data_IF_951571231487
#
_entry.id   IF_951571231487
#
_cell.length_a   1.000
_cell.length_b   1.000
_cell.length_c   1.000
_cell.angle_alpha   90.00
_cell.angle_beta   90.00
_cell.angle_gamma   90.00
#
_symmetry.space_group_name_H-M   'P 1'
#
loop_
_entity.id
_entity.type
_entity.pdbx_description
1 polymer ?
#
# COMPACT_ATOMS: atom_id res chain seq x y z
N UNK A 1 -19.16 -21.00 -1.05
CA UNK A 1 -18.23 -20.28 -0.63
C UNK A 1 -17.03 -19.82 -1.55
N UNK A 2 -17.49 -20.11 -2.98
CA UNK A 2 -16.59 -19.80 -3.71
C UNK A 2 -16.77 -17.72 -4.58
N UNK A 3 -18.60 -17.82 -4.14
CA UNK A 3 -18.80 -16.00 -4.68
C UNK A 3 -18.26 -15.01 -3.35
N UNK A 4 -18.12 -15.56 -2.03
CA UNK A 4 -17.15 -14.35 -0.97
C UNK A 4 -15.89 -14.08 -1.95
N UNK A 5 -15.10 -15.04 -1.90
CA UNK A 5 -13.59 -14.96 -2.97
C UNK A 5 -13.99 -14.25 -4.08
N UNK A 6 -15.01 -14.17 -5.10
CA UNK A 6 -15.15 -13.10 -6.01
C UNK A 6 -15.23 -12.31 -5.99
N UNK A 7 -16.15 -11.99 -4.37
CA UNK A 7 -16.48 -10.44 -4.13
C UNK A 7 -15.09 -10.07 -3.52
N UNK A 8 -14.43 -10.72 -2.60
CA UNK A 8 -13.14 -10.11 -2.44
C UNK A 8 -11.51 -10.16 -3.52
N UNK A 9 -11.71 -10.77 -4.22
CA UNK A 9 -11.12 -10.42 -5.66
C UNK A 9 -11.19 -9.05 -6.28
N UNK A 10 -12.84 -8.90 -6.26
CA UNK A 10 -13.51 -7.37 -7.30
C UNK A 10 -13.04 -6.53 -6.25
N UNK A 11 -13.50 -6.54 -4.88
CA UNK A 11 -13.40 -5.34 -4.17
C UNK A 11 -11.69 -4.62 -3.93
N UNK A 12 -10.88 -5.94 -3.81
CA UNK A 12 -9.23 -5.60 -3.99
C UNK A 12 -9.24 -4.84 -4.86
N UNK A 13 -9.56 -5.39 -6.32
CA UNK A 13 -9.06 -4.64 -7.79
C UNK A 13 -9.44 -3.33 -7.35
N UNK A 14 -10.93 -2.98 -7.23
CA UNK A 14 -11.30 -1.87 -7.19
C UNK A 14 -10.40 -0.88 -6.80
N UNK A 15 -10.45 -1.39 -5.03
CA UNK A 15 -9.51 -0.31 -4.49
C UNK A 15 -8.00 -0.36 -4.80
N UNK A 16 -7.39 -1.22 -5.58
CA UNK A 16 -6.16 -1.09 -6.22
C UNK A 16 -6.33 -0.28 -7.43
N UNK A 17 -7.47 -0.19 -7.86
CA UNK A 17 -7.86 0.93 -8.94
C UNK A 17 -7.59 2.27 -8.22
N UNK A 18 -8.34 2.71 -7.32
CA UNK A 18 -8.80 4.04 -6.52
C UNK A 18 -7.66 4.50 -6.37
N UNK A 19 -6.42 3.47 -5.75
CA UNK A 19 -5.31 3.77 -4.94
C UNK A 19 -4.38 4.34 -5.78
N UNK A 20 -4.02 3.40 -6.99
CA UNK A 20 -3.11 3.84 -8.17
C UNK A 20 -3.70 5.08 -8.93
N UNK A 21 -5.10 5.26 -8.82
CA UNK A 21 -5.92 7.02 -9.35
C UNK A 21 -4.98 8.08 -8.66
N UNK A 22 -4.78 7.90 -6.95
CA UNK A 22 -4.15 8.45 -5.96
C UNK A 22 -3.08 8.85 -6.09
N UNK A 23 -2.22 7.97 -6.25
CA UNK A 23 -0.97 7.26 -6.53
C UNK A 23 -0.21 8.12 -7.50
N UNK A 24 -1.09 8.55 -8.58
CA UNK A 24 -0.44 9.21 -9.87
C UNK A 24 -1.53 10.74 -9.29
N UNK A 25 -2.36 11.18 -8.81
CA UNK A 25 -3.04 12.56 -8.79
C UNK A 25 -2.63 13.00 -7.71
N UNK A 26 -1.90 12.64 -6.59
CA UNK A 26 -1.39 13.26 -5.08
C UNK A 26 -0.89 14.30 -4.75
N UNK A 27 -1.41 15.40 -4.65
CA UNK A 27 -0.90 16.57 -4.73
C UNK A 27 0.46 16.47 -3.73
N UNK A 28 0.95 16.29 -2.98
CA UNK A 28 1.87 16.18 -2.08
C UNK A 28 2.58 14.39 -2.02
N UNK A 29 4.42 14.99 -2.19
CA UNK A 29 5.05 13.64 -2.05
C UNK A 29 5.00 12.50 -0.60
N UNK A 30 4.26 12.90 0.44
CA UNK A 30 3.42 12.18 1.66
C UNK A 30 1.96 11.44 0.91
N UNK A 31 1.46 12.29 -0.03
CA UNK A 31 0.19 11.51 -0.25
C UNK A 31 -0.08 10.57 -1.20
N UNK A 32 1.47 10.44 -2.29
CA UNK A 32 1.94 9.79 -3.15
C UNK A 32 2.34 8.23 -2.37
N UNK A 33 3.00 8.60 -1.12
CA UNK A 33 3.89 7.46 -0.56
C UNK A 33 2.80 6.69 0.35
N UNK A 34 1.85 7.32 1.08
CA UNK A 34 0.95 6.85 1.61
C UNK A 34 0.16 6.36 0.73
N UNK A 35 0.04 6.38 -0.38
CA UNK A 35 -0.57 5.52 -1.78
C UNK A 35 0.14 4.53 -1.92
N UNK A 36 1.55 4.26 -2.00
CA UNK A 36 2.03 3.22 -2.41
C UNK A 36 2.50 2.48 -1.48
N UNK A 37 2.33 2.80 0.04
CA UNK A 37 2.44 1.78 0.92
C UNK A 37 0.83 1.33 0.93
N UNK A 38 -0.45 1.67 0.95
CA UNK A 38 -1.83 1.35 0.67
C UNK A 38 -1.55 0.38 -0.33
N UNK A 39 -0.68 0.16 -1.67
CA UNK A 39 -0.96 -0.34 -2.86
C UNK A 39 -0.39 -1.80 -2.01
N UNK A 40 1.10 -1.82 -1.62
CA UNK A 40 1.74 -3.04 -0.44
C UNK A 40 0.69 -3.86 0.08
N UNK A 41 -0.17 -3.18 1.07
CA UNK A 41 -1.31 -3.43 1.92
C UNK A 41 -2.00 -4.21 0.98
N UNK A 42 -3.12 -3.25 0.33
CA UNK A 42 -3.76 -4.58 -1.13
C UNK A 42 -3.43 -5.89 -1.44
N UNK A 43 -2.07 -5.91 -1.50
CA UNK A 43 -1.61 -6.81 -2.22
C UNK A 43 -0.70 -8.11 -1.11
N UNK A 44 -0.78 -7.12 0.10
CA UNK A 44 -0.99 -7.95 1.80
C UNK A 44 -2.33 -8.82 1.42
N UNK A 45 -3.32 -8.16 1.53
CA UNK A 45 -4.78 -8.80 1.23
C UNK A 45 -5.28 -10.08 0.36
N UNK A 46 -4.44 -9.49 -0.73
CA UNK A 46 -4.72 -10.58 -2.01
C UNK A 46 -4.38 -12.23 -1.63
N UNK A 47 -2.24 -11.35 -1.28
CA UNK A 47 -2.33 -13.16 -0.94
C UNK A 47 -2.96 -13.48 0.26
N UNK A 48 -2.94 -12.81 1.06
CA UNK A 48 -4.10 -13.72 2.37
C UNK A 48 -5.71 -14.46 1.70
N UNK A 49 -6.09 -13.99 0.78
CA UNK A 49 -7.01 -14.50 0.36
C UNK A 49 -7.10 -15.71 -0.43
N UNK A 50 -5.71 -15.59 -0.86
CA UNK A 50 -5.18 -16.68 -1.87
C UNK A 50 -4.89 -17.98 -0.90
N UNK A 51 -4.38 -17.56 0.08
CA UNK A 51 -3.50 -18.52 0.72
C UNK A 51 -5.03 -19.22 1.91
N UNK A 52 -6.14 -18.08 2.18
CA UNK A 52 -7.09 -18.92 2.13
C UNK A 52 -7.82 -19.44 1.41
N UNK A 53 -7.99 -19.54 -0.11
CA UNK A 53 -8.65 -20.19 -0.72
C UNK A 53 -7.81 -21.15 -1.02
N UNK A 54 -6.74 -21.32 -1.30
CA UNK A 54 -5.78 -23.22 -1.60
C UNK A 54 -5.88 -23.55 -0.24
N UNK A 55 -5.85 -23.06 0.84
CA UNK A 55 -5.62 -23.82 2.34
C UNK A 55 -4.38 -24.06 2.55
N UNK A 56 -3.14 -23.31 1.64
CA UNK A 56 -1.75 -23.76 1.90
C UNK A 56 -1.24 -22.53 2.21
N UNK A 57 -0.96 -22.82 3.53
CA UNK A 57 0.21 -21.57 4.54
C UNK A 57 1.33 -21.56 3.96
N UNK A 58 1.99 -21.98 3.20
CA UNK A 58 3.54 -21.73 3.00
C UNK A 58 3.78 -20.53 2.88
N UNK A 59 2.96 -19.54 2.18
CA UNK A 59 2.77 -17.63 2.04
C UNK A 59 2.91 -17.16 3.37
N UNK A 60 1.50 -17.83 4.31
CA UNK A 60 1.94 -17.14 5.53
C UNK A 60 3.27 -16.21 6.06
N UNK A 61 4.15 -16.84 6.08
CA UNK A 61 5.94 -16.58 6.98
C UNK A 61 5.95 -15.10 5.63
N UNK A 62 6.05 -15.13 4.77
CA UNK A 62 5.92 -13.91 3.25
C UNK A 62 5.12 -13.13 3.26
N UNK A 63 3.93 -12.99 3.80
CA UNK A 63 2.46 -11.87 4.16
C UNK A 63 3.12 -11.63 5.18
N UNK A 64 3.70 -12.21 6.49
CA UNK A 64 3.85 -11.38 7.67
C UNK A 64 5.15 -10.50 7.80
N UNK A 65 6.52 -10.97 6.94
CA UNK A 65 7.79 -10.36 6.31
C UNK A 65 7.15 -9.24 5.48
N UNK A 66 6.47 -9.44 4.48
CA UNK A 66 5.71 -8.18 3.95
C UNK A 66 4.75 -6.84 4.37
N UNK A 67 4.29 -7.38 4.89
CA UNK A 67 3.59 -6.76 6.15
C UNK A 67 4.86 -5.67 7.45
N UNK A 68 5.63 -6.06 7.67
CA UNK A 68 6.32 -5.62 8.46
C UNK A 68 7.19 -5.03 7.68
N UNK A 69 8.00 -4.93 6.60
CA UNK A 69 8.67 -4.21 5.63
C UNK A 69 7.67 -3.17 4.90
N UNK A 70 6.40 -2.99 4.41
CA UNK A 70 5.55 -2.07 4.18
C UNK A 70 5.44 -0.62 5.14
N UNK A 71 5.09 -1.56 6.48
CA UNK A 71 5.11 -0.33 7.64
C UNK A 71 6.47 0.21 8.36
N UNK A 72 7.55 -0.75 7.82
CA UNK A 72 9.09 -0.13 8.49
C UNK A 72 9.38 0.90 7.42
N UNK A 73 9.06 0.63 6.00
CA UNK A 73 9.53 1.57 5.24
C UNK A 73 8.46 2.93 5.08
N UNK A 74 7.32 2.80 5.63
CA UNK A 74 6.49 3.88 5.84
C UNK A 74 6.90 5.09 6.55
N UNK A 75 7.33 4.44 8.12
CA UNK A 75 8.33 4.86 8.91
C UNK A 75 9.21 5.31 8.38
N UNK A 76 10.39 4.77 8.01
CA UNK A 76 11.41 5.24 7.34
C UNK A 76 11.47 6.37 6.36
N UNK A 77 10.99 6.58 5.72
CA UNK A 77 10.07 7.65 4.84
C UNK A 77 9.98 8.98 5.32
N UNK A 78 8.86 8.42 6.55
CA UNK A 78 8.70 9.50 7.35
C UNK A 78 9.58 10.75 8.21
N UNK A 79 10.28 9.62 8.51
CA UNK A 79 11.71 10.19 9.66
C UNK A 79 12.26 11.01 8.61
N UNK A 80 12.60 10.22 7.08
CA UNK A 80 13.86 10.85 6.80
C UNK A 80 13.46 12.00 5.20
N UNK A 81 12.27 11.77 5.29
CA UNK A 81 11.88 13.17 4.05
C UNK A 81 12.11 14.49 4.50
N UNK A 82 12.57 15.36 3.08
CA UNK A 82 12.50 16.57 3.04
C UNK A 82 11.26 17.43 2.97
N UNK A 83 10.92 18.43 3.74
CA UNK A 83 9.41 18.74 4.23
C UNK A 83 9.62 19.21 2.63
N UNK A 84 8.35 19.55 1.64
CA UNK A 84 8.26 20.41 0.49
C UNK A 84 8.06 21.85 0.82
N UNK A 85 8.36 22.47 1.95
CA UNK A 85 8.41 23.76 2.13
C UNK A 85 9.36 24.71 1.94
N UNK A 86 10.50 24.21 1.36
CA UNK A 86 11.51 25.23 1.12
C UNK A 86 11.34 25.66 -0.09
N UNK A 87 10.51 27.13 -0.52
CA UNK A 87 11.13 27.92 -0.95
C UNK A 87 11.28 29.17 -0.48
N UNK A 88 12.61 29.77 -0.99
CA UNK A 88 13.73 30.55 -0.34
C UNK A 88 12.83 31.69 -0.37
N UNK A 89 12.05 32.97 0.78
CA UNK A 89 12.41 34.27 0.74
C UNK A 89 13.89 34.81 0.42
N UNK A 90 14.30 35.12 -0.73
CA UNK A 90 15.31 35.37 -0.62
C UNK A 90 15.10 37.26 -0.26
N UNK A 91 15.54 37.60 0.79
CA UNK A 91 15.38 39.05 1.16
C UNK A 91 16.42 40.00 0.07
N UNK A 92 15.57 40.68 -0.85
CA UNK A 92 16.46 41.84 -1.51
C UNK A 92 16.54 43.12 -1.07
#
# INVERSE_FOLDING_TARGET
MTTVFVICAVALVLAAAITSFRLVRGPNSLDRLVAVDMLVALSVCGLAVWTAFTRDTTLISAIVALTLLGFIGSIAITRYRVPDTTVEEEPT
#
